data_IF_730346617266
#
_entry.id   IF_730346617266
#
_cell.length_a   1.000
_cell.length_b   1.000
_cell.length_c   1.000
_cell.angle_alpha   90.00
_cell.angle_beta   90.00
_cell.angle_gamma   90.00
#
_symmetry.space_group_name_H-M   'P 1'
#
loop_
_entity.id
_entity.type
_entity.pdbx_description
1 polymer ?
#
# COMPACT_ATOMS: atom_id res chain seq x y z
N UNK A 1 -4.31 -35.64 4.77
CA UNK A 1 -3.66 -35.27 6.31
C UNK A 1 -2.77 -34.25 5.61
N UNK A 2 -2.75 -33.25 5.14
CA UNK A 2 -2.08 -32.58 4.45
C UNK A 2 -1.15 -31.81 5.04
N UNK A 3 0.21 -32.24 5.36
CA UNK A 3 1.05 -32.00 6.28
C UNK A 3 1.65 -30.67 5.37
N UNK A 4 1.05 -29.44 5.50
CA UNK A 4 1.64 -28.07 4.35
C UNK A 4 3.11 -27.69 4.45
N UNK A 5 4.07 -28.26 3.66
CA UNK A 5 5.25 -27.72 3.87
C UNK A 5 5.86 -26.32 4.18
N UNK A 6 5.81 -25.63 4.86
CA UNK A 6 6.15 -24.37 4.94
C UNK A 6 7.83 -23.91 4.28
N UNK A 7 7.49 -23.89 2.92
CA UNK A 7 8.95 -23.18 2.31
C UNK A 7 9.11 -22.38 2.92
N UNK A 8 10.07 -21.73 4.10
CA UNK A 8 10.63 -20.21 4.30
C UNK A 8 11.51 -19.99 3.40
N UNK A 9 10.75 -19.31 2.24
CA UNK A 9 12.30 -18.56 1.51
C UNK A 9 12.44 -17.38 2.53
N UNK A 10 13.40 -17.77 3.15
CA UNK A 10 14.12 -16.75 3.65
C UNK A 10 14.66 -16.24 2.29
N UNK A 11 13.98 -14.89 1.92
CA UNK A 11 14.96 -14.32 0.45
C UNK A 11 16.42 -13.80 1.17
N UNK A 12 17.09 -13.71 0.68
CA UNK A 12 18.43 -13.06 0.77
C UNK A 12 18.06 -11.57 0.89
N UNK A 13 18.38 -11.14 1.77
CA UNK A 13 18.19 -9.55 1.97
C UNK A 13 19.22 -9.15 0.38
N UNK A 14 18.44 -8.69 -0.49
CA UNK A 14 19.72 -8.02 -1.77
C UNK A 14 19.51 -6.98 -1.07
N UNK A 15 21.00 -6.87 -1.21
CA UNK A 15 21.61 -5.46 -0.61
C UNK A 15 20.93 -3.72 -1.20
N UNK A 16 20.01 -4.18 -1.61
CA UNK A 16 19.79 -3.00 -3.12
C UNK A 16 17.90 -2.95 -2.83
N UNK A 17 17.46 -3.85 -2.05
CA UNK A 17 15.60 -3.81 -1.68
C UNK A 17 15.60 -2.64 -0.99
N UNK A 18 16.02 -0.85 -1.26
CA UNK A 18 16.06 -0.58 -0.33
C UNK A 18 14.38 0.26 -0.27
N UNK A 19 13.90 -0.15 0.73
CA UNK A 19 12.48 0.42 1.06
C UNK A 19 12.45 1.79 1.23
N UNK A 20 11.44 2.40 0.44
CA UNK A 20 10.93 3.89 0.24
C UNK A 20 9.82 3.95 1.18
N UNK A 21 9.87 5.21 2.10
CA UNK A 21 8.27 5.88 2.15
C UNK A 21 8.32 6.68 2.06
N UNK A 22 6.35 6.33 1.39
CA UNK A 22 6.05 6.76 0.29
C UNK A 22 4.63 7.77 1.32
N UNK A 23 4.62 8.74 0.83
CA UNK A 23 3.89 9.75 1.51
C UNK A 23 3.00 10.65 1.12
N UNK A 24 1.67 10.53 1.22
CA UNK A 24 0.56 11.72 0.28
C UNK A 24 -0.32 11.95 1.21
N UNK A 25 -1.26 12.27 0.56
CA UNK A 25 -2.86 12.56 0.69
C UNK A 25 -4.05 12.13 -0.65
N UNK A 26 -5.45 11.52 0.01
CA UNK A 26 -6.30 11.34 -0.71
C UNK A 26 -7.63 12.07 -0.23
N UNK A 27 -7.73 12.53 -1.80
CA UNK A 27 -8.91 13.82 -1.73
C UNK A 27 -9.93 13.75 -2.69
N UNK A 28 -10.93 13.76 -2.13
CA UNK A 28 -12.03 14.36 -3.43
C UNK A 28 -11.73 15.36 -4.65
N UNK A 29 -12.14 14.41 -5.41
CA UNK A 29 -11.71 15.41 -6.93
C UNK A 29 -12.50 16.68 -7.34
N UNK A 30 -13.77 16.57 -6.93
CA UNK A 30 -14.49 17.78 -7.24
C UNK A 30 -14.29 19.17 -6.22
N UNK A 31 -14.54 18.81 -4.89
CA UNK A 31 -14.35 19.62 -3.99
C UNK A 31 -12.59 19.70 -3.07
N UNK A 32 -12.08 18.40 -3.18
CA UNK A 32 -10.61 18.56 -3.11
C UNK A 32 -10.47 18.96 -1.24
N UNK A 33 -12.12 17.65 -0.59
CA UNK A 33 -12.08 17.43 0.36
C UNK A 33 -11.64 16.38 1.01
N UNK A 34 -10.55 15.75 1.50
CA UNK A 34 -9.77 15.07 2.55
C UNK A 34 -10.56 13.64 2.74
N UNK A 35 -10.56 12.84 2.02
CA UNK A 35 -10.95 11.08 1.84
C UNK A 35 -10.33 10.36 3.19
N UNK A 36 -11.36 9.99 4.56
CA UNK A 36 -10.73 8.76 5.16
C UNK A 36 -10.93 7.42 5.31
N UNK A 37 -10.38 6.41 5.61
CA UNK A 37 -10.63 5.18 5.01
C UNK A 37 -10.65 5.23 3.54
N UNK A 38 -9.61 5.54 2.95
CA UNK A 38 -9.26 4.99 1.34
C UNK A 38 -8.37 4.11 1.75
N UNK A 39 -8.06 3.00 0.90
CA UNK A 39 -7.21 1.68 0.94
C UNK A 39 -6.36 1.98 -0.32
N UNK A 40 -5.31 2.42 0.20
CA UNK A 40 -4.10 2.52 -0.59
C UNK A 40 -3.00 1.30 -0.31
N UNK A 41 -3.35 0.37 -1.49
CA UNK A 41 -2.52 -0.81 -1.95
C UNK A 41 -1.37 -0.65 -3.00
N UNK A 42 -0.35 -1.56 -3.08
CA UNK A 42 0.38 -1.21 -3.79
C UNK A 42 0.37 -2.60 -4.53
N UNK A 43 -0.55 -2.30 -5.88
CA UNK A 43 -0.74 -2.94 -6.83
C UNK A 43 -0.80 -4.69 -6.23
N UNK A 44 -0.64 -5.54 -6.99
CA UNK A 44 -1.01 -7.05 -6.43
C UNK A 44 -0.43 -7.55 -5.54
N UNK A 45 0.49 -6.70 -4.36
CA UNK A 45 0.99 -6.81 -3.35
C UNK A 45 -0.27 -6.57 -2.33
N UNK A 46 0.04 -7.55 -0.93
CA UNK A 46 -0.45 -7.16 0.59
C UNK A 46 0.13 -6.23 1.34
N UNK A 47 0.99 -5.52 0.87
CA UNK A 47 1.03 -4.12 1.19
C UNK A 47 0.43 -2.79 0.68
N UNK A 48 -0.29 -2.41 1.65
CA UNK A 48 -0.91 -1.45 2.42
C UNK A 48 -1.26 -0.53 3.31
N UNK A 49 -1.80 0.40 3.33
CA UNK A 49 -2.46 1.46 4.49
C UNK A 49 -3.32 1.81 4.07
N UNK A 50 -4.42 2.79 4.87
CA UNK A 50 -5.28 3.32 5.14
C UNK A 50 -5.36 4.65 5.34
N UNK A 51 -6.01 6.16 4.40
CA UNK A 51 -6.06 7.03 4.48
C UNK A 51 -6.58 7.39 6.57
N UNK A 52 -5.91 8.76 6.90
CA UNK A 52 -6.32 9.04 7.64
C UNK A 52 -7.53 10.15 8.24
N UNK A 53 -7.75 10.85 9.05
CA UNK A 53 -8.63 11.75 9.23
C UNK A 53 -8.59 13.17 7.92
N UNK A 54 -7.62 13.83 8.16
CA UNK A 54 -6.96 14.42 7.00
C UNK A 54 -6.68 13.90 5.81
N UNK A 55 -7.19 12.66 5.00
CA UNK A 55 -6.93 12.14 3.60
C UNK A 55 -5.27 11.82 3.86
N UNK A 56 -4.86 12.40 5.32
CA UNK A 56 -2.71 11.45 4.55
C UNK A 56 -2.83 10.05 4.58
N UNK A 57 -1.96 9.58 4.33
CA UNK A 57 -1.41 8.56 4.27
C UNK A 57 -0.03 8.26 4.23
N UNK A 58 0.56 7.44 4.87
CA UNK A 58 2.19 6.33 4.63
C UNK A 58 2.18 5.24 4.51
N UNK A 59 3.02 4.96 3.70
CA UNK A 59 3.61 3.42 3.15
C UNK A 59 4.94 3.57 2.71
N UNK A 60 5.18 2.45 3.66
CA UNK A 60 7.02 1.96 3.22
C UNK A 60 6.65 0.83 1.78
N UNK A 61 7.44 1.23 0.71
CA UNK A 61 7.27 0.22 -0.79
C UNK A 61 8.78 -0.13 -1.32
N UNK A 62 8.83 -1.49 -1.25
CA UNK A 62 9.92 -1.56 -1.99
C UNK A 62 10.30 -0.83 -3.10
N UNK A 63 12.09 -0.90 -3.63
CA UNK A 63 12.03 0.31 -4.91
C UNK A 63 11.17 -0.50 -5.77
N UNK A 64 11.15 -1.83 -6.12
CA UNK A 64 10.64 -2.06 -7.24
C UNK A 64 9.19 -2.29 -7.54
N UNK A 65 8.59 -1.37 -6.90
CA UNK A 65 6.77 -0.50 -7.17
C UNK A 65 6.98 0.45 -7.60
N UNK A 66 6.37 0.37 -8.52
CA UNK A 66 5.62 1.50 -9.91
C UNK A 66 4.25 1.92 -9.41
N UNK A 67 3.49 0.79 -9.38
CA UNK A 67 1.69 1.10 -8.97
C UNK A 67 1.20 0.96 -7.91
N UNK A 68 0.47 2.44 -7.55
CA UNK A 68 -0.68 2.47 -5.97
C UNK A 68 -1.56 2.14 -6.73
N UNK A 69 -2.76 1.44 -6.43
CA UNK A 69 -4.04 1.18 -6.35
C UNK A 69 -4.94 1.92 -5.08
N UNK A 70 -5.51 2.86 -5.49
CA UNK A 70 -6.44 3.87 -4.27
C UNK A 70 -7.93 3.05 -4.60
N UNK A 71 -8.43 2.78 -3.19
CA UNK A 71 -10.33 2.45 -3.16
C UNK A 71 -10.64 2.81 -2.02
N UNK A 72 -12.09 3.17 -2.42
CA UNK A 72 -12.79 3.77 -1.18
C UNK A 72 -14.34 3.34 -1.67
N UNK A 73 -15.02 2.62 -0.88
CA UNK A 73 -16.57 2.26 -0.80
C UNK A 73 -17.32 3.30 -1.26
N UNK A 74 -18.11 3.78 -2.41
CA UNK A 74 -18.80 4.73 -3.30
C UNK A 74 -18.03 5.30 -3.73
N UNK A 75 -16.85 5.25 -3.76
CA UNK A 75 -15.86 6.20 -5.15
C UNK A 75 -15.43 4.78 -6.67
N UNK A 76 -15.10 5.26 -7.59
CA UNK A 76 -14.43 4.78 -8.65
C UNK A 76 -13.50 5.62 -9.69
#
# INVERSE_FOLDING_TARGET
MDDSVAIGVVRPAHPEAQDHYLQGRVVEAASGEPLTGAVVVVGDRSAGTVSYENGRFGLTVPDDVLVLEVSLVGYR
#
